data_IF_211346560941
#
_entry.id   IF_211346560941
#
_cell.length_a   1.000
_cell.length_b   1.000
_cell.length_c   1.000
_cell.angle_alpha   90.00
_cell.angle_beta   90.00
_cell.angle_gamma   90.00
#
_symmetry.space_group_name_H-M   'P 1'
#
loop_
_entity.id
_entity.type
_entity.pdbx_description
1 polymer ?
#
# COMPACT_ATOMS: atom_id res chain seq x y z
N UNK A 1 9.62 -35.72 -5.86
CA UNK A 1 10.18 -34.87 -5.30
C UNK A 1 8.99 -33.94 -5.38
N UNK A 2 8.98 -33.61 -3.71
CA UNK A 2 7.44 -32.82 -3.53
C UNK A 2 8.12 -31.24 -3.63
N UNK A 3 6.93 -30.81 -4.65
CA UNK A 3 6.75 -29.27 -5.06
C UNK A 3 6.52 -28.54 -4.12
N UNK A 4 7.16 -28.17 -3.35
CA UNK A 4 7.08 -26.91 -2.32
C UNK A 4 6.70 -25.94 -3.01
N UNK A 5 5.13 -25.84 -3.30
CA UNK A 5 5.31 -24.66 -3.70
C UNK A 5 5.13 -23.51 -2.99
N UNK A 6 6.10 -22.65 -2.98
CA UNK A 6 6.52 -20.84 -2.68
C UNK A 6 4.88 -20.15 -2.00
N UNK A 7 4.90 -20.75 -0.74
CA UNK A 7 4.21 -20.26 0.31
C UNK A 7 4.85 -18.37 0.26
N UNK A 8 3.62 -17.85 0.72
CA UNK A 8 3.82 -16.15 1.06
C UNK A 8 4.51 -16.31 2.96
N UNK A 9 5.19 -15.93 3.09
CA UNK A 9 6.11 -15.73 4.46
C UNK A 9 4.79 -14.91 5.10
N UNK A 10 5.40 -15.66 6.40
CA UNK A 10 4.99 -14.25 7.84
C UNK A 10 4.28 -12.85 7.38
N UNK A 11 5.44 -12.84 7.38
CA UNK A 11 6.29 -10.78 6.90
C UNK A 11 5.72 -10.59 5.49
N UNK A 12 4.95 -10.94 4.59
CA UNK A 12 4.16 -10.79 3.44
C UNK A 12 2.73 -11.05 4.32
N UNK A 13 2.21 -11.68 5.04
CA UNK A 13 1.09 -11.68 5.04
C UNK A 13 0.91 -10.56 6.46
N UNK A 14 1.55 -10.03 6.69
CA UNK A 14 1.70 -9.06 7.68
C UNK A 14 1.28 -7.76 7.02
N UNK A 15 2.28 -7.92 5.88
CA UNK A 15 2.89 -6.70 5.42
C UNK A 15 1.34 -6.03 4.41
N UNK A 16 0.28 -7.22 4.10
CA UNK A 16 -0.45 -7.16 3.25
C UNK A 16 -1.47 -7.20 4.48
N UNK A 17 -1.50 -7.40 6.15
CA UNK A 17 -2.78 -6.74 6.89
C UNK A 17 -2.80 -5.07 6.92
N UNK A 18 -1.12 -4.83 7.19
CA UNK A 18 -1.27 -3.70 7.19
C UNK A 18 -1.49 -2.67 5.98
N UNK A 19 -1.35 -2.88 4.76
CA UNK A 19 -1.99 -2.47 3.81
C UNK A 19 -3.13 -2.50 3.34
N UNK A 20 -4.37 -3.62 4.11
CA UNK A 20 -5.33 -3.73 4.06
C UNK A 20 -5.98 -2.76 5.07
N UNK A 21 -5.15 -2.55 6.45
CA UNK A 21 -5.76 -1.51 7.32
C UNK A 21 -5.05 0.25 6.69
N UNK A 22 -4.46 0.18 5.98
CA UNK A 22 -4.09 1.54 5.18
C UNK A 22 -5.20 1.93 4.79
N UNK A 23 -5.57 1.51 3.39
CA UNK A 23 -6.40 1.52 2.14
C UNK A 23 -8.02 1.28 3.10
N UNK A 24 -7.93 0.88 4.65
CA UNK A 24 -9.54 0.89 5.27
C UNK A 24 -9.51 2.34 6.02
N UNK A 25 -8.32 2.78 6.26
CA UNK A 25 -7.93 3.84 6.98
C UNK A 25 -8.14 5.32 6.07
N UNK A 26 -7.96 5.06 4.69
CA UNK A 26 -8.07 5.97 3.92
C UNK A 26 -9.35 6.40 3.00
N UNK A 27 -10.36 5.41 3.14
CA UNK A 27 -11.32 5.35 2.74
C UNK A 27 -12.14 5.94 4.18
N UNK A 28 -11.68 5.91 5.28
CA UNK A 28 -12.89 6.62 6.58
C UNK A 28 -12.64 7.75 6.03
N UNK A 29 -11.45 8.64 5.84
CA UNK A 29 -10.58 9.74 5.91
C UNK A 29 -11.45 9.96 4.79
N UNK A 30 -11.97 9.82 3.93
CA UNK A 30 -12.35 10.28 2.34
C UNK A 30 -14.02 10.27 2.98
N UNK A 31 -14.63 9.29 3.26
CA UNK A 31 -15.80 9.53 3.79
C UNK A 31 -16.21 10.89 4.97
N UNK A 32 -15.26 11.12 5.86
CA UNK A 32 -15.31 11.86 6.85
C UNK A 32 -14.95 13.57 5.69
N UNK A 33 -14.30 13.48 4.98
CA UNK A 33 -14.16 14.76 3.96
C UNK A 33 -15.27 15.19 3.57
N UNK A 34 -15.68 13.94 2.79
CA UNK A 34 -17.14 14.38 2.49
C UNK A 34 -18.25 14.75 3.09
N UNK A 35 -18.14 14.34 4.62
CA UNK A 35 -19.28 14.79 5.60
C UNK A 35 -19.25 16.21 6.00
N UNK A 36 -17.78 16.78 5.97
CA UNK A 36 -17.72 18.35 6.37
C UNK A 36 -17.83 19.16 5.17
N UNK A 37 -18.88 18.98 3.94
CA UNK A 37 -18.82 19.43 2.85
C UNK A 37 -19.88 20.67 3.07
N UNK A 38 -18.44 21.76 2.80
CA UNK A 38 -19.50 23.20 2.28
C UNK A 38 -19.85 23.76 0.87
N UNK A 39 -20.66 24.38 0.72
CA UNK A 39 -20.84 24.54 -0.98
C UNK A 39 -19.32 25.07 -1.98
N UNK A 40 -19.03 25.80 -0.98
CA UNK A 40 -17.75 26.69 -1.42
C UNK A 40 -15.93 25.56 -1.66
N UNK A 41 -16.49 24.51 -1.09
CA UNK A 41 -15.26 23.92 -0.77
C UNK A 41 -15.52 22.30 -1.87
N UNK A 42 -16.84 21.92 -2.27
CA UNK A 42 -17.58 20.65 -2.98
C UNK A 42 -16.43 20.21 -3.87
N UNK A 43 -16.35 20.90 -4.98
CA UNK A 43 -15.05 20.42 -5.76
C UNK A 43 -13.87 19.74 -5.45
N UNK A 44 -13.17 20.44 -4.57
CA UNK A 44 -12.45 20.25 -3.99
C UNK A 44 -12.40 18.97 -3.00
N UNK A 45 -13.19 18.87 -2.45
CA UNK A 45 -13.32 17.68 -1.24
C UNK A 45 -13.81 16.37 -2.76
N UNK A 46 -14.43 16.49 -4.09
CA UNK A 46 -14.84 15.56 -4.34
C UNK A 46 -13.36 14.80 -5.41
N UNK A 47 -12.58 15.93 -5.65
CA UNK A 47 -11.37 15.49 -6.42
C UNK A 47 -10.82 14.74 -5.44
N UNK A 48 -10.72 15.39 -4.67
CA UNK A 48 -9.61 14.46 -2.87
C UNK A 48 -10.30 12.89 -2.83
N UNK A 49 -11.39 12.96 -2.57
CA UNK A 49 -11.99 11.76 -2.24
C UNK A 49 -12.14 10.69 -3.18
N UNK A 50 -11.85 11.19 -4.52
CA UNK A 50 -11.48 10.03 -6.14
C UNK A 50 -10.35 9.65 -6.31
N UNK A 51 -9.33 10.95 -5.23
CA UNK A 51 -8.16 10.70 -5.36
C UNK A 51 -7.51 9.76 -4.33
N UNK A 52 -8.59 9.48 -3.09
CA UNK A 52 -8.38 8.90 -1.79
C UNK A 52 -8.81 7.46 -2.33
N UNK A 53 -9.90 7.30 -2.88
CA UNK A 53 -10.38 5.84 -3.65
C UNK A 53 -9.83 4.87 -4.29
N UNK A 54 -8.86 5.89 -5.47
CA UNK A 54 -7.92 5.33 -6.74
C UNK A 54 -6.80 5.08 -5.63
N UNK A 55 -6.67 5.89 -4.68
CA UNK A 55 -5.36 5.28 -4.56
C UNK A 55 -5.19 3.83 -3.04
N UNK A 56 -6.72 4.08 -2.52
CA UNK A 56 -6.70 2.88 -1.65
C UNK A 56 -6.93 1.43 -2.54
N UNK A 57 -7.58 1.68 -3.76
CA UNK A 57 -8.17 0.07 -4.84
C UNK A 57 -6.50 0.00 -5.53
N UNK A 58 -5.92 1.05 -5.18
CA UNK A 58 -4.02 0.62 -5.63
C UNK A 58 -3.67 0.17 -4.51
N UNK A 59 -3.60 0.18 -3.77
CA UNK A 59 -2.85 -0.30 -2.72
C UNK A 59 -3.59 -2.06 -2.40
N UNK A 60 -4.62 -2.08 -2.28
CA UNK A 60 -5.65 -3.12 -2.35
C UNK A 60 -5.25 -4.15 -3.74
N UNK A 61 -5.06 -3.73 -4.65
CA UNK A 61 -4.34 -4.63 -6.14
C UNK A 61 -3.09 -4.97 -5.63
N UNK A 62 -2.33 -3.87 -5.23
CA UNK A 62 -0.96 -4.22 -4.73
C UNK A 62 -0.19 -5.31 -3.78
N UNK A 63 -1.49 -5.27 -2.72
CA UNK A 63 -1.50 -6.42 -1.69
C UNK A 63 -1.83 -7.42 -2.01
N UNK A 64 -3.01 -7.22 -2.89
CA UNK A 64 -3.59 -8.98 -3.63
C UNK A 64 -1.92 -9.20 -4.56
N UNK A 65 -1.18 -8.68 -5.13
CA UNK A 65 -0.14 -8.90 -5.92
C UNK A 65 0.63 -9.43 -4.99
N UNK A 66 1.39 -8.81 -3.81
CA UNK A 66 2.44 -9.16 -2.80
C UNK A 66 2.14 -10.79 -2.71
N UNK A 67 0.81 -11.05 -2.31
CA UNK A 67 -0.10 -12.35 -1.71
C UNK A 67 0.24 -13.04 -3.14
N UNK A 68 0.21 -12.95 -4.16
CA UNK A 68 0.57 -13.60 -5.60
C UNK A 68 2.15 -13.18 -5.58
N UNK A 69 2.93 -13.12 -4.99
CA UNK A 69 4.36 -12.97 -5.32
C UNK A 69 5.00 -12.25 -6.84
N UNK A 70 3.79 -11.55 -7.50
CA UNK A 70 4.09 -10.54 -8.45
C UNK A 70 5.15 -9.57 -7.89
N UNK A 71 5.83 -9.49 -8.98
CA UNK A 71 7.14 -8.50 -9.02
C UNK A 71 6.72 -6.58 -9.22
N UNK A 72 5.77 -6.58 -9.86
CA UNK A 72 5.18 -5.82 -10.49
C UNK A 72 4.87 -4.81 -9.71
N UNK A 73 4.23 -5.47 -8.67
CA UNK A 73 3.30 -5.00 -7.44
C UNK A 73 3.68 -3.78 -6.93
N UNK A 74 5.21 -4.06 -6.59
CA UNK A 74 6.37 -3.55 -5.99
C UNK A 74 6.50 -1.60 -6.59
N UNK A 75 6.68 -1.18 -7.83
CA UNK A 75 6.40 0.41 -8.24
C UNK A 75 4.70 0.35 -8.05
N UNK A 76 4.27 0.34 -8.06
CA UNK A 76 3.40 0.96 -7.62
C UNK A 76 2.58 0.87 -6.44
N UNK A 77 3.18 0.32 -5.31
CA UNK A 77 3.14 0.21 -4.24
C UNK A 77 4.03 1.36 -3.80
N UNK A 78 5.66 1.33 -3.94
CA UNK A 78 6.65 2.23 -3.57
C UNK A 78 6.02 3.51 -3.71
N UNK A 79 5.76 4.18 -4.86
CA UNK A 79 5.25 5.24 -5.45
C UNK A 79 4.22 5.97 -4.54
N UNK A 80 3.19 5.14 -4.46
CA UNK A 80 2.10 5.60 -3.11
C UNK A 80 2.35 5.47 -2.14
N UNK A 81 3.47 5.13 -1.33
CA UNK A 81 4.10 5.37 0.27
C UNK A 81 4.82 6.67 -0.24
N UNK A 82 5.17 6.92 -0.94
CA UNK A 82 5.80 8.74 -0.95
C UNK A 82 4.72 9.74 -1.25
N UNK A 83 3.57 9.37 -2.02
CA UNK A 83 2.29 10.63 -2.26
C UNK A 83 1.99 10.87 -0.45
N UNK A 84 1.57 9.30 0.09
CA UNK A 84 1.42 9.42 1.35
C UNK A 84 2.56 10.11 2.53
N UNK A 85 3.61 9.90 2.26
CA UNK A 85 4.37 11.04 3.42
C UNK A 85 4.22 11.96 2.74
N UNK A 86 3.77 12.60 1.52
CA UNK A 86 3.72 13.82 0.92
C UNK A 86 2.63 14.21 1.83
N UNK A 87 1.54 13.49 1.75
CA UNK A 87 -0.14 14.11 2.86
C UNK A 87 0.68 14.57 4.25
N UNK A 88 1.36 12.95 4.86
CA UNK A 88 1.80 13.21 6.12
C UNK A 88 2.30 15.09 6.78
N UNK A 89 3.25 15.26 5.13
CA UNK A 89 3.84 16.03 5.54
C UNK A 89 3.28 17.32 5.51
N UNK A 90 1.84 17.45 4.78
CA UNK A 90 1.16 18.62 4.80
C UNK A 90 0.20 19.24 5.86
N UNK A 91 -0.53 17.59 6.08
CA UNK A 91 -0.98 17.57 7.42
C UNK A 91 -0.27 17.95 8.77
N UNK A 92 0.57 17.97 9.15
CA UNK A 92 2.00 17.91 10.02
C UNK A 92 1.58 19.20 11.24
N UNK A 93 0.78 20.21 10.64
CA UNK A 93 0.66 21.35 11.34
C UNK A 93 -0.95 21.20 11.52
N UNK A 94 -1.84 20.96 10.74
CA UNK A 94 -3.22 21.58 11.10
C UNK A 94 -3.67 20.07 11.38
N UNK A 95 -3.07 18.48 11.48
CA UNK A 95 -2.87 17.35 12.51
C UNK A 95 -2.38 16.34 12.81
N UNK A 96 -1.32 16.79 13.59
CA UNK A 96 -0.22 15.94 13.71
C UNK A 96 -0.65 14.71 13.97
N UNK A 97 -1.68 14.27 14.52
CA UNK A 97 -2.17 12.95 14.64
C UNK A 97 -2.27 12.38 13.32
N UNK A 98 -3.25 12.34 12.73
CA UNK A 98 -3.27 11.81 11.25
C UNK A 98 -1.88 12.04 11.05
N UNK A 99 -1.08 13.24 10.63
CA UNK A 99 0.10 13.20 9.37
C UNK A 99 1.28 12.28 9.90
N UNK A 100 1.16 11.77 11.29
CA UNK A 100 1.95 10.75 12.49
C UNK A 100 1.47 9.51 11.83
N UNK A 101 0.12 8.90 11.82
CA UNK A 101 -0.40 7.63 11.63
C UNK A 101 -0.01 7.60 9.89
N UNK A 102 -0.38 8.35 9.25
CA UNK A 102 0.36 8.40 7.92
C UNK A 102 2.15 8.34 7.59
N UNK A 103 2.59 9.11 8.25
CA UNK A 103 4.18 8.32 8.28
C UNK A 103 4.34 7.19 8.27
N UNK A 104 3.99 6.80 9.98
CA UNK A 104 4.13 5.59 9.98
C UNK A 104 3.90 4.14 9.32
N UNK A 105 2.81 4.31 9.26
CA UNK A 105 1.84 2.95 8.15
C UNK A 105 2.68 3.28 7.08
N UNK A 106 3.15 4.72 6.61
CA UNK A 106 4.07 4.35 5.17
C UNK A 106 5.70 3.83 5.44
N UNK A 107 6.23 4.15 6.62
CA UNK A 107 7.31 3.58 6.63
C UNK A 107 7.15 2.54 6.87
N UNK A 108 6.89 1.66 7.66
CA UNK A 108 6.24 0.11 7.84
C UNK A 108 5.99 -0.57 6.74
N UNK A 109 5.18 -0.14 5.71
CA UNK A 109 5.09 -0.80 4.64
C UNK A 109 6.17 -0.84 3.50
N UNK A 110 7.37 0.69 3.51
CA UNK A 110 8.46 1.01 2.79
C UNK A 110 9.35 -0.40 3.01
N UNK A 111 9.54 -0.72 4.37
CA UNK A 111 10.18 -1.56 5.28
C UNK A 111 10.01 -2.83 5.09
N UNK A 112 8.78 -3.09 5.16
CA UNK A 112 8.17 -4.46 4.76
C UNK A 112 8.85 -4.61 3.06
N UNK A 113 8.26 -4.05 2.18
CA UNK A 113 8.42 -3.88 0.64
C UNK A 113 10.25 -4.17 0.50
N UNK A 114 10.88 -3.16 0.89
CA UNK A 114 12.75 -3.52 1.05
C UNK A 114 13.25 -4.74 1.48
N UNK A 115 12.52 -5.20 2.85
CA UNK A 115 13.44 -6.58 3.77
C UNK A 115 14.09 -7.44 2.50
N UNK A 116 15.07 -7.60 2.82
CA UNK A 116 15.93 -8.69 2.12
C UNK A 116 15.10 -10.06 1.97
N UNK A 117 13.83 -10.41 2.76
CA UNK A 117 12.97 -11.56 3.12
C UNK A 117 12.55 -11.59 1.90
N UNK A 118 11.34 -10.38 1.22
CA UNK A 118 10.70 -10.24 0.71
C UNK A 118 11.44 -10.79 -0.44
N UNK A 119 12.66 -10.43 -1.31
CA UNK A 119 13.60 -9.71 -1.95
C UNK A 119 14.05 -11.10 -2.57
N UNK A 120 14.24 -12.24 -1.40
CA UNK A 120 15.19 -13.29 -1.67
C UNK A 120 13.79 -14.53 -2.17
N UNK A 121 12.58 -14.68 -1.85
CA UNK A 121 11.12 -15.17 -2.35
C UNK A 121 11.04 -15.09 -3.77
N UNK A 122 11.28 -13.38 -4.19
CA UNK A 122 10.85 -12.75 -5.51
C UNK A 122 12.01 -13.63 -6.40
N UNK A 123 12.98 -13.60 -6.04
CA UNK A 123 13.94 -14.07 -6.37
C UNK A 123 14.12 -15.79 -6.71
N UNK A 124 13.60 -16.38 -6.01
CA UNK A 124 12.99 -17.74 -5.99
C UNK A 124 12.28 -18.20 -6.88
N UNK A 125 10.96 -17.44 -7.08
CA UNK A 125 10.05 -17.50 -7.55
C UNK A 125 10.60 -17.50 -9.43
N UNK A 126 10.74 -16.29 -9.48
CA UNK A 126 11.67 -15.89 -10.37
C UNK A 126 12.72 -17.03 -11.59
N UNK A 127 13.20 -17.47 -10.54
CA UNK A 127 14.60 -18.45 -11.32
C UNK A 127 13.79 -19.76 -11.16
N UNK A 128 12.74 -20.30 -10.47
CA UNK A 128 11.58 -21.47 -10.85
C UNK A 128 11.08 -21.30 -12.35
N UNK A 129 10.35 -20.15 -12.57
CA UNK A 129 9.82 -19.77 -13.89
C UNK A 129 10.83 -19.58 -14.81
N UNK A 130 11.77 -19.48 -14.34
CA UNK A 130 13.28 -19.66 -15.61
C UNK A 130 13.56 -20.42 -16.04
N UNK A 131 13.79 -21.66 -15.13
CA UNK A 131 13.62 -23.31 -14.98
C UNK A 131 13.01 -24.14 -15.99
N UNK A 132 11.12 -24.11 -15.50
CA UNK A 132 10.53 -24.35 -16.32
C UNK A 132 10.17 -23.91 -18.05
N UNK A 133 11.06 -22.58 -18.12
CA UNK A 133 10.77 -22.62 -19.70
C UNK A 133 12.04 -22.92 -20.69
N UNK A 134 13.15 -23.75 -20.03
CA UNK A 134 13.93 -23.95 -20.44
C UNK A 134 14.16 -26.15 -20.57
#
# INVERSE_FOLDING_TARGET
MGHTTPSPTPRIKAAAVVVAAEALALVAFGVLDLRDMHPDRAVLAVGTSIFFFAYAGLQLLAARGLLRLSSWARGPLAFTQLIQLGLAWNLRDANPTVAAVFAIAAALVMWCLFSPATNRLFAEVDAEARASQQ
#
